data_IF_557807112505
#
_entry.id   IF_557807112505
#
_cell.length_a   1.000
_cell.length_b   1.000
_cell.length_c   1.000
_cell.angle_alpha   90.00
_cell.angle_beta   90.00
_cell.angle_gamma   90.00
#
_symmetry.space_group_name_H-M   'P 1'
#
loop_
_entity.id
_entity.type
_entity.pdbx_description
1 polymer ?
#
# COMPACT_ATOMS: atom_id res chain seq x y z
N UNK A 1 -27.38 16.60 -3.69
CA UNK A 1 -25.72 16.78 -3.55
C UNK A 1 -25.43 16.70 -4.64
N UNK A 2 -24.44 18.23 -5.24
CA UNK A 2 -23.59 17.70 -6.51
C UNK A 2 -22.16 17.44 -5.96
N UNK A 3 -22.08 15.93 -6.81
CA UNK A 3 -21.17 15.61 -6.90
C UNK A 3 -19.63 16.24 -7.93
N UNK A 4 -18.61 17.19 -7.25
CA UNK A 4 -18.17 17.70 -8.19
C UNK A 4 -17.01 16.81 -8.22
N UNK A 5 -16.90 16.14 -9.65
CA UNK A 5 -16.16 15.86 -10.70
C UNK A 5 -14.86 17.05 -10.45
N UNK A 6 -13.69 16.85 -10.36
CA UNK A 6 -12.75 18.11 -10.70
C UNK A 6 -12.20 17.67 -12.40
N UNK A 7 -12.61 18.69 -13.27
CA UNK A 7 -12.76 18.32 -14.51
C UNK A 7 -11.39 18.45 -15.37
N UNK A 8 -9.73 18.46 -14.58
CA UNK A 8 -9.17 18.36 -15.53
C UNK A 8 -7.64 17.56 -15.89
N UNK A 9 -8.33 17.07 -15.70
CA UNK A 9 -6.77 15.87 -15.35
C UNK A 9 -7.77 14.60 -15.37
N UNK A 10 -7.87 13.91 -15.85
CA UNK A 10 -7.87 12.05 -15.48
C UNK A 10 -6.79 11.41 -14.27
N UNK A 11 -7.13 11.70 -13.33
CA UNK A 11 -6.51 11.53 -12.14
C UNK A 11 -7.04 9.94 -11.85
N UNK A 12 -6.31 9.11 -11.99
CA UNK A 12 -5.73 7.72 -11.93
C UNK A 12 -5.70 7.57 -10.04
N UNK A 13 -6.49 7.81 -9.37
CA UNK A 13 -5.98 7.40 -7.65
C UNK A 13 -5.80 5.85 -7.69
N UNK A 14 -4.97 5.44 -6.77
CA UNK A 14 -4.19 4.30 -6.58
C UNK A 14 -5.39 4.17 -4.89
N UNK A 15 -4.94 4.77 -4.32
CA UNK A 15 -5.85 4.89 -2.45
C UNK A 15 -5.96 5.81 -1.88
N UNK A 16 -7.45 5.84 -1.25
CA UNK A 16 -7.87 7.06 -0.51
C UNK A 16 -8.18 6.79 1.09
N UNK A 17 -8.25 7.37 1.77
CA UNK A 17 -8.38 6.81 3.06
C UNK A 17 -8.48 8.40 3.76
N UNK A 18 -9.71 8.63 4.63
CA UNK A 18 -9.72 9.65 5.74
C UNK A 18 -8.22 9.60 6.34
N UNK A 19 -7.42 10.47 6.84
CA UNK A 19 -6.64 11.31 7.99
C UNK A 19 -7.06 10.79 9.56
N UNK A 20 -6.74 9.74 10.02
CA UNK A 20 -7.37 9.47 11.39
C UNK A 20 -7.26 10.67 12.35
N UNK A 21 -6.22 11.04 12.38
CA UNK A 21 -6.12 12.07 13.46
C UNK A 21 -6.01 13.28 13.49
N UNK A 22 -6.21 13.98 11.85
CA UNK A 22 -6.79 15.01 11.58
C UNK A 22 -8.19 15.27 11.18
N UNK A 23 -9.62 15.65 11.38
CA UNK A 23 -10.75 15.49 10.86
C UNK A 23 -10.46 16.54 9.54
N UNK A 24 -11.62 16.73 8.57
CA UNK A 24 -11.91 17.13 7.33
C UNK A 24 -10.80 17.36 6.84
N UNK A 25 -9.61 15.87 6.63
CA UNK A 25 -8.74 15.39 5.73
C UNK A 25 -8.55 14.32 5.04
N UNK A 26 -8.79 14.36 3.64
CA UNK A 26 -8.40 13.00 3.04
C UNK A 26 -7.02 12.97 2.47
N UNK A 27 -6.09 11.71 2.34
CA UNK A 27 -5.25 11.35 1.74
C UNK A 27 -5.14 10.46 0.53
N UNK A 28 -4.56 10.70 -0.37
CA UNK A 28 -5.00 10.21 -1.34
C UNK A 28 -3.19 9.93 -2.35
N UNK A 29 -3.51 8.28 -3.10
CA UNK A 29 -2.03 8.10 -3.92
C UNK A 29 -2.51 8.71 -5.25
N UNK A 30 -1.84 9.14 -6.25
CA UNK A 30 -2.18 9.54 -7.52
C UNK A 30 -1.00 8.52 -8.68
N UNK A 31 -1.59 7.40 -9.30
CA UNK A 31 -0.96 6.46 -10.18
C UNK A 31 0.37 7.27 -11.54
N UNK A 32 -0.28 8.36 -12.06
CA UNK A 32 0.50 9.15 -13.13
C UNK A 32 1.93 10.00 -12.35
N UNK A 33 1.47 10.42 -10.98
CA UNK A 33 2.28 11.11 -10.85
C UNK A 33 3.44 10.60 -9.58
N UNK A 34 3.36 9.19 -9.53
CA UNK A 34 3.78 8.69 -8.17
C UNK A 34 3.68 9.91 -6.99
N UNK A 35 2.58 10.49 -6.62
CA UNK A 35 2.21 11.28 -5.93
C UNK A 35 1.42 10.64 -4.28
N UNK A 36 1.89 11.52 -3.48
CA UNK A 36 1.09 11.91 -2.38
C UNK A 36 0.38 12.95 -2.09
N UNK A 37 -0.91 12.86 -2.18
CA UNK A 37 -1.38 14.33 -1.71
C UNK A 37 -2.17 14.26 -0.56
N UNK A 38 -2.38 15.59 0.32
CA UNK A 38 -3.74 15.81 1.48
C UNK A 38 -4.34 16.97 0.93
N UNK A 39 -5.75 16.64 1.61
CA UNK A 39 -6.04 17.85 0.70
C UNK A 39 -7.79 18.16 2.38
N UNK A 40 -8.03 19.08 2.30
CA UNK A 40 -9.33 19.78 3.28
C UNK A 40 -10.33 18.51 2.43
N UNK A 41 -11.69 18.62 3.18
CA UNK A 41 -13.03 18.08 3.32
C UNK A 41 -13.72 19.22 3.98
N UNK A 42 -14.55 20.41 2.77
CA UNK A 42 -15.14 21.55 4.15
C UNK A 42 -16.49 20.97 4.60
N UNK A 43 -17.19 21.66 5.08
CA UNK A 43 -18.44 21.24 5.98
C UNK A 43 -19.50 20.85 4.37
N UNK A 44 -19.12 22.02 3.00
CA UNK A 44 -19.90 21.60 2.32
C UNK A 44 -19.36 20.67 1.05
N UNK A 45 -18.85 19.63 1.68
CA UNK A 45 -18.20 18.64 0.69
C UNK A 45 -17.10 19.37 -0.40
N UNK A 46 -16.57 20.18 -0.29
CA UNK A 46 -15.64 20.69 -1.48
C UNK A 46 -14.09 20.10 -1.02
N UNK A 47 -13.57 19.53 -1.74
CA UNK A 47 -11.77 19.20 -1.50
C UNK A 47 -11.35 20.07 -2.53
N UNK A 48 -10.32 20.82 -0.88
CA UNK A 48 -8.94 21.80 -1.55
C UNK A 48 -7.92 21.33 -0.97
N UNK A 49 -7.24 20.94 -2.52
CA UNK A 49 -5.66 21.18 -2.13
C UNK A 49 -5.26 21.61 -0.93
N UNK A 50 -4.24 20.64 0.15
CA UNK A 50 -3.16 21.73 0.92
C UNK A 50 -1.98 20.99 0.83
N UNK A 51 -1.55 20.17 0.34
CA UNK A 51 -0.09 19.51 0.53
C UNK A 51 -0.01 17.97 -0.31
N UNK A 52 1.30 18.14 -0.70
CA UNK A 52 1.54 16.84 -1.58
C UNK A 52 3.10 16.61 -1.73
N UNK A 53 3.57 15.72 -1.80
CA UNK A 53 4.94 14.84 -2.18
C UNK A 53 5.43 13.82 -2.77
N UNK A 54 6.18 13.75 -3.57
CA UNK A 54 6.78 12.58 -4.46
C UNK A 54 7.00 11.44 -3.80
N UNK A 55 6.51 9.89 -3.78
CA UNK A 55 6.94 9.39 -2.94
C UNK A 55 8.19 8.56 -3.16
N UNK A 56 8.77 8.40 -4.86
CA UNK A 56 9.43 8.33 -5.42
C UNK A 56 9.19 6.65 -5.84
N UNK A 57 8.20 6.50 -6.48
CA UNK A 57 7.72 5.06 -7.33
C UNK A 57 8.05 5.46 -8.69
N UNK A 58 7.56 4.37 -9.47
CA UNK A 58 7.28 4.14 -10.70
C UNK A 58 6.05 5.04 -11.16
N UNK A 59 5.89 5.69 -12.13
CA UNK A 59 4.69 5.79 -12.90
C UNK A 59 4.17 4.53 -13.26
N UNK A 60 2.45 4.69 -12.98
CA UNK A 60 1.60 3.52 -13.62
C UNK A 60 1.35 2.81 -12.76
N UNK A 61 1.81 2.92 -11.79
CA UNK A 61 1.18 1.86 -10.30
C UNK A 61 1.11 2.70 -9.61
N UNK A 62 -0.26 2.81 -8.69
CA UNK A 62 -0.08 3.67 -7.32
C UNK A 62 0.43 3.42 -6.14
N UNK A 63 0.83 3.63 -5.19
CA UNK A 63 1.08 3.38 -3.50
C UNK A 63 -0.22 2.74 -3.59
N UNK A 64 -0.25 1.59 -2.55
CA UNK A 64 -0.88 1.52 -1.79
C UNK A 64 -1.16 2.18 -0.42
N UNK A 65 -1.69 2.35 0.83
CA UNK A 65 -1.76 3.22 1.78
C UNK A 65 -2.68 2.76 3.17
N UNK A 66 -1.64 2.02 4.37
CA UNK A 66 -2.45 1.41 5.32
C UNK A 66 -1.82 2.36 6.37
N UNK A 67 -3.23 3.03 7.66
CA UNK A 67 -2.42 3.77 8.89
C UNK A 67 -2.30 3.05 9.70
N UNK A 68 -1.25 3.41 10.86
CA UNK A 68 -1.17 2.39 11.71
C UNK A 68 -1.70 2.52 12.68
N UNK A 69 -2.51 1.49 13.66
CA UNK A 69 -3.36 1.61 14.33
C UNK A 69 -3.02 2.14 15.67
N UNK A 70 -1.99 2.20 16.06
CA UNK A 70 -1.85 3.05 17.58
C UNK A 70 -1.27 4.61 16.84
N UNK A 71 -0.95 4.90 15.84
CA UNK A 71 -0.52 5.81 15.25
C UNK A 71 -1.15 6.62 14.08
N UNK A 72 -2.44 7.21 14.01
CA UNK A 72 -3.44 7.66 13.03
C UNK A 72 -2.54 8.74 12.49
N UNK A 73 -1.34 9.70 12.66
CA UNK A 73 -1.38 10.48 11.83
C UNK A 73 0.32 9.79 10.62
N UNK A 74 0.40 8.29 11.06
CA UNK A 74 1.71 7.92 10.25
C UNK A 74 0.65 6.75 9.24
N UNK A 75 1.08 6.45 7.94
CA UNK A 75 0.93 5.21 7.53
C UNK A 75 2.16 5.16 6.75
N UNK A 76 1.87 3.00 6.38
CA UNK A 76 3.21 3.19 5.36
C UNK A 76 2.37 2.79 3.77
N UNK A 77 3.55 3.35 3.45
CA UNK A 77 3.20 3.45 1.46
C UNK A 77 3.84 2.05 0.74
N UNK A 78 3.00 1.24 0.02
CA UNK A 78 3.58 0.38 -0.50
C UNK A 78 3.72 0.75 -2.07
N UNK A 79 4.82 0.80 -2.99
CA UNK A 79 5.07 0.68 -4.82
C UNK A 79 6.01 -0.06 -5.11
N UNK A 80 5.93 0.37 -6.89
CA UNK A 80 6.83 0.05 -7.05
C UNK A 80 7.62 0.79 -7.24
N UNK A 81 8.98 0.46 -7.45
CA UNK A 81 10.56 1.29 -7.62
C UNK A 81 10.99 0.73 -8.59
N UNK A 82 12.06 1.54 -9.41
CA UNK A 82 12.94 1.26 -10.08
C UNK A 82 14.20 -0.36 -9.79
N UNK A 83 13.96 -0.41 -8.11
CA UNK A 83 14.73 -1.24 -7.71
C UNK A 83 13.95 -2.44 -6.92
N UNK A 84 12.89 -2.08 -7.73
CA UNK A 84 11.67 -3.55 -6.97
C UNK A 84 10.72 -3.08 -5.89
N UNK A 85 10.27 -3.90 -5.45
CA UNK A 85 9.09 -3.36 -4.72
C UNK A 85 9.53 -2.66 -3.34
N UNK A 86 8.90 -1.62 -2.64
CA UNK A 86 9.53 -0.54 -1.93
C UNK A 86 8.33 -0.06 -0.68
N UNK A 87 8.90 0.40 0.13
CA UNK A 87 7.95 0.85 1.09
C UNK A 87 8.44 2.13 1.66
N UNK A 88 7.63 2.94 2.10
CA UNK A 88 8.26 4.40 2.92
C UNK A 88 7.05 4.49 4.18
N UNK A 89 7.43 5.44 5.10
CA UNK A 89 6.62 5.78 6.29
C UNK A 89 6.07 6.93 5.76
N UNK A 90 4.89 7.46 5.78
CA UNK A 90 4.17 8.84 5.77
C UNK A 90 3.95 9.14 6.97
N UNK A 91 4.67 10.70 7.31
CA UNK A 91 3.92 11.44 8.58
C UNK A 91 3.28 12.37 8.18
N UNK A 92 2.22 12.52 8.66
CA UNK A 92 1.29 13.67 8.48
C UNK A 92 0.86 14.15 9.23
N UNK A 93 0.65 15.92 8.81
CA UNK A 93 0.57 17.19 10.00
C UNK A 93 -0.52 17.90 9.73
N UNK A 94 -0.96 18.92 10.13
CA UNK A 94 -2.35 19.75 9.75
C UNK A 94 -1.45 20.40 8.49
N UNK A 95 -0.19 20.62 8.24
CA UNK A 95 -0.44 21.03 6.90
C UNK A 95 1.02 20.66 5.72
N UNK A 96 1.48 19.43 6.64
CA UNK A 96 2.59 18.92 5.86
C UNK A 96 2.47 17.67 5.24
N UNK A 97 2.97 16.90 4.71
CA UNK A 97 3.15 15.68 4.21
C UNK A 97 5.16 15.65 4.41
N UNK A 98 5.67 14.34 4.99
CA UNK A 98 6.88 14.19 5.59
C UNK A 98 6.70 12.47 5.22
N UNK A 99 8.08 12.20 4.66
CA UNK A 99 8.27 10.97 4.13
C UNK A 99 9.40 10.47 4.73
N UNK A 100 9.58 9.40 5.00
CA UNK A 100 10.72 8.43 5.94
C UNK A 100 11.52 7.99 4.42
N UNK A 101 12.68 7.25 5.28
CA UNK A 101 13.64 6.77 3.98
C UNK A 101 13.32 5.32 3.27
N UNK A 102 13.49 5.53 1.96
CA UNK A 102 13.09 4.26 1.16
C UNK A 102 13.78 3.12 1.65
N UNK A 103 13.24 2.27 1.36
CA UNK A 103 13.29 0.98 1.94
C UNK A 103 12.63 -0.10 0.78
N UNK A 104 13.66 -0.84 0.06
CA UNK A 104 13.29 -1.92 -0.85
C UNK A 104 13.01 -3.40 -0.12
N UNK A 105 11.95 -3.65 -0.40
CA UNK A 105 11.62 -4.95 -0.14
C UNK A 105 12.88 -6.45 -0.44
N UNK A 106 13.11 -6.81 0.47
CA UNK A 106 14.44 -7.56 0.48
C UNK A 106 13.85 -8.68 -0.56
N UNK A 107 14.98 -9.37 -1.29
CA UNK A 107 14.37 -10.22 -2.60
C UNK A 107 13.62 -9.51 -3.35
N UNK A 108 13.17 -8.59 -3.96
CA UNK A 108 12.58 -7.79 -5.02
C UNK A 108 13.30 -7.95 -6.24
N UNK A 109 12.59 -8.15 -7.24
CA UNK A 109 13.61 -8.07 -8.32
C UNK A 109 13.41 -6.34 -8.67
N UNK A 110 15.09 -6.22 -9.09
CA UNK A 110 15.51 -4.85 -10.22
C UNK A 110 15.51 -4.44 -11.61
N UNK A 111 14.73 -5.39 -12.10
CA UNK A 111 14.03 -4.69 -13.76
C UNK A 111 12.45 -3.66 -13.10
N UNK A 112 12.73 -3.07 -13.08
CA UNK A 112 11.89 -1.40 -12.87
C UNK A 112 10.20 -2.21 -12.78
N UNK A 113 10.34 -3.33 -11.61
CA UNK A 113 8.80 -4.20 -11.63
C UNK A 113 7.78 -3.27 -11.46
N UNK A 114 6.74 -3.12 -11.75
CA UNK A 114 5.50 -3.14 -11.35
C UNK A 114 5.03 -3.59 -10.26
N UNK A 115 4.66 -3.56 -9.08
CA UNK A 115 4.15 -3.63 -8.27
C UNK A 115 2.59 -3.77 -8.44
N UNK A 116 1.86 -4.85 -9.26
CA UNK A 116 0.85 -4.99 -9.43
C UNK A 116 0.17 -5.67 -8.42
N UNK A 117 -1.03 -5.64 -8.47
CA UNK A 117 -1.78 -6.32 -6.85
C UNK A 117 -1.51 -6.38 -5.88
N UNK A 118 -1.08 -5.23 -5.83
CA UNK A 118 -0.41 -5.29 -3.83
C UNK A 118 -1.68 -5.25 -2.88
N UNK A 119 -1.22 -5.64 -2.01
CA UNK A 119 -1.73 -5.27 -1.00
C UNK A 119 -1.22 -5.24 0.65
N UNK A 120 -1.67 -4.92 1.36
CA UNK A 120 -1.18 -4.36 2.75
C UNK A 120 -1.76 -4.64 4.10
N UNK A 121 -1.21 -5.25 4.66
CA UNK A 121 -2.06 -5.71 6.17
C UNK A 121 -1.11 -5.29 7.31
N UNK A 122 -2.18 -4.97 8.75
CA UNK A 122 -1.74 -4.12 9.81
C UNK A 122 -2.46 -5.10 10.78
N UNK A 123 -2.07 -5.69 11.58
CA UNK A 123 -2.69 -6.14 12.58
C UNK A 123 -3.74 -5.23 13.49
N UNK A 124 -4.81 -5.39 14.05
CA UNK A 124 -5.30 -4.48 14.52
C UNK A 124 -4.81 -3.63 15.95
N UNK A 125 -4.25 -4.88 16.66
CA UNK A 125 -3.51 -4.67 18.05
C UNK A 125 -2.15 -4.84 17.89
N UNK A 126 -1.17 -4.72 17.14
CA UNK A 126 -0.01 -4.72 17.18
C UNK A 126 0.84 -3.77 15.92
N UNK A 127 0.68 -2.86 15.86
CA UNK A 127 1.79 -1.93 14.92
C UNK A 127 3.09 -2.09 14.90
N UNK A 128 3.77 -3.03 15.42
CA UNK A 128 4.83 -3.49 14.99
C UNK A 128 5.16 -5.04 13.65
N UNK A 129 4.08 -5.11 13.29
CA UNK A 129 3.84 -6.19 12.35
C UNK A 129 3.58 -5.30 11.46
N UNK A 130 3.78 -5.94 10.06
CA UNK A 130 2.92 -5.72 8.89
C UNK A 130 3.26 -6.57 7.71
N UNK A 131 2.11 -7.11 7.14
CA UNK A 131 2.85 -8.03 5.85
C UNK A 131 2.06 -7.11 4.67
N UNK A 132 3.28 -7.26 3.63
CA UNK A 132 2.65 -6.77 2.36
C UNK A 132 2.97 -8.13 1.37
N UNK A 133 1.87 -7.82 0.61
CA UNK A 133 2.13 -8.98 -1.14
C UNK A 133 2.00 -8.20 -2.25
N UNK A 134 2.37 -8.42 -3.45
CA UNK A 134 2.66 -8.24 -4.45
C UNK A 134 2.98 -9.24 -5.23
N UNK A 135 2.68 -8.90 -6.59
CA UNK A 135 3.86 -9.46 -7.70
C UNK A 135 4.25 -8.72 -7.93
N UNK A 136 5.89 -9.36 -8.42
CA UNK A 136 7.36 -8.59 -8.56
C UNK A 136 8.33 -8.68 -7.26
N UNK A 137 7.60 -9.52 -6.21
CA UNK A 137 8.79 -9.65 -4.83
C UNK A 137 9.58 -10.09 -5.18
N UNK A 138 9.47 -11.67 -5.41
CA UNK A 138 10.24 -12.54 -5.60
C UNK A 138 10.30 -12.39 -7.58
N UNK A 139 9.31 -12.38 -8.32
CA UNK A 139 9.62 -13.07 -9.60
C UNK A 139 8.44 -11.53 -10.22
N UNK A 140 8.42 -11.40 -11.65
CA UNK A 140 7.12 -10.78 -12.04
C UNK A 140 6.10 -11.64 -12.16
N UNK A 141 5.84 -12.77 -11.95
CA UNK A 141 4.90 -13.77 -12.45
C UNK A 141 4.47 -14.10 -10.98
N UNK A 142 4.72 -14.14 -9.97
CA UNK A 142 4.79 -14.87 -8.69
C UNK A 142 4.16 -13.77 -7.76
N UNK A 143 3.11 -14.17 -7.06
CA UNK A 143 2.69 -13.41 -6.12
C UNK A 143 3.15 -13.98 -5.13
N UNK A 144 4.00 -12.98 -4.20
CA UNK A 144 4.93 -13.26 -2.89
C UNK A 144 4.53 -12.26 -1.56
N UNK A 145 4.49 -12.98 -0.17
CA UNK A 145 4.02 -12.49 0.86
C UNK A 145 5.70 -12.24 1.97
N UNK A 146 5.42 -10.96 2.44
CA UNK A 146 6.60 -10.90 3.09
C UNK A 146 6.30 -10.33 4.23
N UNK A 147 6.58 -10.96 5.27
CA UNK A 147 6.00 -10.07 6.92
C UNK A 147 7.32 -9.21 7.17
N UNK A 148 7.15 -8.20 7.82
CA UNK A 148 8.09 -7.17 8.42
C UNK A 148 7.74 -6.85 9.47
N UNK A 149 8.67 -5.85 10.43
CA UNK A 149 8.47 -5.86 12.04
C UNK A 149 8.98 -4.49 11.65
N UNK A 150 8.07 -3.57 12.82
CA UNK A 150 8.43 -2.14 12.17
C UNK A 150 8.94 -1.46 13.54
N UNK A 151 9.77 -1.25 13.66
CA UNK A 151 10.80 -0.14 14.90
C UNK A 151 11.10 1.35 14.51
N UNK A 152 10.22 2.34 15.26
CA UNK A 152 9.98 3.59 14.50
C UNK A 152 9.68 3.57 13.44
N UNK A 153 10.48 4.44 12.25
CA UNK A 153 9.91 4.39 10.89
C UNK A 153 11.14 3.97 9.74
N UNK A 154 11.09 2.34 10.58
CA UNK A 154 11.84 1.69 9.73
C UNK A 154 11.35 0.10 9.62
N UNK A 155 11.80 -0.52 8.84
CA UNK A 155 11.29 -1.97 8.88
C UNK A 155 12.60 -3.19 8.49
N UNK A 156 12.63 -3.65 9.43
CA UNK A 156 12.90 -5.38 9.23
C UNK A 156 12.33 -6.38 8.32
N UNK A 157 12.62 -6.84 7.22
CA UNK A 157 11.78 -7.73 5.94
C UNK A 157 12.28 -8.70 6.54
N UNK A 158 11.63 -10.03 6.53
CA UNK A 158 11.89 -11.94 6.83
C UNK A 158 11.74 -11.78 5.41
N UNK A 159 11.74 -13.38 5.17
CA UNK A 159 12.48 -13.68 3.75
C UNK A 159 10.76 -13.49 3.45
N UNK A 160 10.48 -13.48 1.76
CA UNK A 160 9.57 -13.45 0.76
C UNK A 160 8.91 -14.80 1.10
N UNK A 161 7.78 -15.72 0.88
CA UNK A 161 6.98 -16.29 0.90
C UNK A 161 6.09 -16.27 -0.50
N UNK A 162 6.12 -17.66 -1.35
CA UNK A 162 5.59 -17.74 -2.35
C UNK A 162 4.38 -18.18 -2.36
N UNK A 163 3.11 -17.25 -2.46
CA UNK A 163 1.81 -17.75 -2.27
C UNK A 163 1.42 -18.48 -3.54
N UNK A 164 1.57 -18.21 -4.68
CA UNK A 164 1.24 -18.86 -6.21
C UNK A 164 1.87 -18.40 -7.59
N UNK A 165 2.26 -19.49 -7.69
CA UNK A 165 2.98 -19.13 -9.76
C UNK A 165 1.95 -19.12 -10.79
N UNK A 166 2.30 -18.17 -11.64
CA UNK A 166 1.09 -18.00 -12.72
C UNK A 166 0.58 -16.85 -12.79
N UNK A 167 0.99 -16.00 -12.00
CA UNK A 167 -0.10 -14.30 -12.12
C UNK A 167 -0.07 -14.44 -14.19
N UNK A 168 -0.45 -15.16 -14.61
CA UNK A 168 -0.89 -14.68 -16.15
C UNK A 168 -1.85 -13.30 -16.37
N UNK A 169 -0.93 -12.51 -17.70
CA UNK A 169 -1.71 -11.28 -17.90
C UNK A 169 -3.23 -10.84 -17.55
N UNK A 170 -3.93 -11.77 -16.65
CA UNK A 170 -5.36 -11.57 -16.57
C UNK A 170 -5.24 -10.48 -15.79
N UNK A 171 -5.87 -9.08 -15.96
CA UNK A 171 -5.79 -8.09 -14.90
C UNK A 171 -6.67 -7.61 -14.15
N UNK A 172 -7.47 -8.63 -13.53
CA UNK A 172 -8.27 -8.20 -12.58
C UNK A 172 -8.23 -9.29 -11.62
N UNK A 173 -6.33 -9.75 -10.76
CA UNK A 173 -6.47 -10.36 -9.26
C UNK A 173 -6.40 -8.99 -8.76
N UNK A 174 -7.86 -9.06 -7.84
CA UNK A 174 -7.64 -8.17 -6.72
C UNK A 174 -7.20 -9.25 -5.58
N UNK A 175 -5.95 -8.95 -4.91
CA UNK A 175 -5.30 -9.53 -4.10
C UNK A 175 -5.68 -8.71 -2.73
N UNK A 176 -6.08 -9.97 -1.49
CA UNK A 176 -6.46 -9.43 -0.32
C UNK A 176 -5.76 -9.87 1.13
N UNK A 177 -5.18 -9.23 1.55
CA UNK A 177 -4.92 -9.82 2.60
C UNK A 177 -5.45 -9.37 3.92
N UNK A 178 -5.61 -10.03 5.09
CA UNK A 178 -5.88 -9.75 6.37
C UNK A 178 -5.29 -10.38 7.31
N UNK A 179 -5.32 -9.98 8.56
CA UNK A 179 -4.89 -10.64 10.23
C UNK A 179 -6.02 -11.30 10.20
N UNK A 180 -5.99 -12.15 11.13
CA UNK A 180 -6.84 -12.73 12.18
C UNK A 180 -7.14 -11.97 13.18
N UNK A 181 -7.76 -11.03 13.48
CA UNK A 181 -8.57 -9.98 14.35
C UNK A 181 -7.81 -10.26 15.81
N UNK A 182 -8.03 -11.94 16.36
CA UNK A 182 -7.38 -12.38 17.56
C UNK A 182 -6.20 -12.97 17.66
N UNK A 183 -5.57 -13.02 16.68
CA UNK A 183 -4.28 -13.35 16.38
C UNK A 183 -3.54 -13.04 15.55
N UNK A 184 -2.78 -12.27 15.50
CA UNK A 184 -1.68 -11.46 15.02
C UNK A 184 -0.62 -12.02 14.22
N UNK A 185 -0.56 -13.60 14.70
CA UNK A 185 0.64 -14.49 14.21
C UNK A 185 -0.16 -15.21 12.84
N UNK A 186 -1.23 -15.06 12.30
CA UNK A 186 -1.69 -15.53 11.47
C UNK A 186 -2.63 -14.48 10.49
N UNK A 187 -2.22 -15.00 9.02
CA UNK A 187 -2.60 -13.65 8.02
C UNK A 187 -3.22 -14.48 6.82
N UNK A 188 -4.40 -14.58 6.68
CA UNK A 188 -5.65 -14.80 5.45
C UNK A 188 -4.27 -13.63 4.29
N UNK A 189 -4.45 -15.06 3.35
CA UNK A 189 -4.20 -13.95 1.30
C UNK A 189 -5.06 -14.67 0.95
N UNK A 190 -5.84 -13.85 0.23
CA UNK A 190 -6.41 -14.31 -0.79
C UNK A 190 -5.67 -13.80 -2.25
N UNK A 191 -5.49 -14.93 -3.33
CA UNK A 191 -4.91 -14.21 -4.70
C UNK A 191 -6.03 -15.35 -6.07
N UNK A 192 -6.34 -14.34 -6.80
CA UNK A 192 -6.63 -14.75 -8.06
C UNK A 192 -5.84 -15.35 -9.24
N UNK A 193 -6.30 -16.81 -9.25
CA UNK A 193 -4.19 -17.05 -10.49
C UNK A 193 -5.08 -17.25 -11.77
N UNK A 194 -5.54 -16.84 -12.18
CA UNK A 194 -6.44 -16.69 -13.64
C UNK A 194 -7.67 -17.60 -13.72
N UNK A 195 -8.69 -17.06 -14.95
CA UNK A 195 -9.63 -18.04 -15.16
C UNK A 195 -10.75 -17.91 -14.47
N UNK A 196 -11.00 -17.23 -13.63
CA UNK A 196 -12.27 -17.25 -12.41
C UNK A 196 -11.65 -18.54 -11.08
N UNK A 197 -10.28 -18.80 -11.41
CA UNK A 197 -9.69 -19.43 -9.79
C UNK A 197 -9.05 -18.43 -8.74
N UNK A 198 -9.92 -18.71 -7.56
CA UNK A 198 -8.95 -17.78 -6.39
C UNK A 198 -8.39 -18.73 -5.71
N UNK A 199 -7.11 -18.16 -4.99
CA UNK A 199 -6.52 -19.46 -4.02
C UNK A 199 -6.48 -18.56 -2.66
N UNK A 200 -6.53 -19.25 -1.45
CA UNK A 200 -6.82 -18.40 -0.33
C UNK A 200 -5.75 -19.78 0.96
N UNK A 201 -5.13 -18.63 1.71
CA UNK A 201 -3.88 -19.00 1.91
C UNK A 201 -3.49 -18.49 3.22
N UNK A 202 -3.52 -19.68 4.71
CA UNK A 202 -3.25 -19.03 5.93
C UNK A 202 -2.01 -19.37 5.51
N UNK A 203 -0.67 -17.94 6.13
CA UNK A 203 0.02 -17.87 6.22
C UNK A 203 0.31 -17.78 7.92
N UNK A 204 1.17 -18.90 8.81
CA UNK A 204 1.61 -18.36 9.93
C UNK A 204 2.74 -17.41 10.23
N UNK A 205 2.77 -16.29 10.73
CA UNK A 205 4.36 -15.91 10.77
C UNK A 205 4.83 -16.07 12.39
N UNK A 206 6.32 -16.24 12.47
CA UNK A 206 7.34 -17.03 12.88
C UNK A 206 7.72 -15.73 14.03
#
# INVERSE_FOLDING_TARGET
ESEKVESSGAWNFGDVHWLPSIADRIVFTARDSATLYMSNVSATHQITYNSHVLYGGVTNYPALMEFFPDDGTKAVLMFGSPNGAAVRIATFSSSAITLGALQVITGAQTNGTQTRHSAIALPHNDSSKVVFASEGIISYDQYSAVAATRSGDTFTFGLPILVTTGGGDDSSADSLIAFNPDDSTNVLVSTNVGAGTSKLQVLKLT
#
